data_IF_929478479588
#
_entry.id   IF_929478479588
#
_cell.length_a   1.000
_cell.length_b   1.000
_cell.length_c   1.000
_cell.angle_alpha   90.00
_cell.angle_beta   90.00
_cell.angle_gamma   90.00
#
_symmetry.space_group_name_H-M   'P 1'
#
loop_
_entity.id
_entity.type
_entity.pdbx_description
1 polymer ?
#
# COMPACT_ATOMS: atom_id res chain seq x y z
N UNK A 1 15.80 -15.28 21.05
CA UNK A 1 15.64 -15.12 19.57
C UNK A 1 14.73 -14.04 19.60
N UNK A 2 13.33 -14.48 19.66
CA UNK A 2 13.05 -12.76 18.78
C UNK A 2 13.29 -11.29 19.30
N UNK A 3 13.68 -11.34 20.42
CA UNK A 3 14.22 -9.63 20.75
C UNK A 3 15.23 -9.52 19.58
N UNK A 4 15.98 -10.61 19.23
CA UNK A 4 17.30 -10.14 18.48
C UNK A 4 17.28 -9.88 17.15
N UNK A 5 15.82 -10.76 16.55
CA UNK A 5 15.07 -10.50 15.30
C UNK A 5 14.47 -9.15 15.04
N UNK A 6 13.70 -8.67 16.29
CA UNK A 6 13.19 -7.66 16.27
C UNK A 6 14.37 -6.19 16.06
N UNK A 7 15.03 -6.51 16.50
CA UNK A 7 16.44 -5.41 16.78
C UNK A 7 17.38 -5.69 15.22
N UNK A 8 17.32 -6.55 14.93
CA UNK A 8 17.81 -7.00 13.46
C UNK A 8 17.33 -6.24 12.64
N UNK A 9 15.87 -6.48 12.65
CA UNK A 9 14.58 -5.77 11.69
C UNK A 9 14.41 -4.35 12.17
N UNK A 10 15.45 -3.80 13.03
CA UNK A 10 14.69 -1.82 13.50
C UNK A 10 16.12 -2.02 12.79
N UNK A 11 17.03 -2.61 12.84
CA UNK A 11 18.48 -1.89 12.18
C UNK A 11 18.23 -2.16 10.49
N UNK A 12 18.09 -3.09 9.99
CA UNK A 12 17.79 -3.33 9.00
C UNK A 12 16.92 -1.66 8.11
N UNK A 13 15.66 -1.44 8.81
CA UNK A 13 14.99 -0.65 8.41
C UNK A 13 15.65 0.88 8.63
N UNK A 14 16.78 1.10 9.36
CA UNK A 14 17.63 2.56 9.67
C UNK A 14 18.25 2.28 8.53
N UNK A 15 18.69 0.97 8.10
CA UNK A 15 19.91 0.99 6.49
C UNK A 15 19.11 1.46 5.47
N UNK A 16 17.67 0.99 5.02
CA UNK A 16 17.01 0.76 4.70
C UNK A 16 16.70 2.57 4.00
N UNK A 17 16.33 3.39 5.14
CA UNK A 17 16.17 5.00 5.14
C UNK A 17 17.07 5.53 4.61
N UNK A 18 18.24 5.01 5.00
CA UNK A 18 19.28 5.73 4.68
C UNK A 18 19.56 5.77 3.15
N UNK A 19 19.96 4.33 2.85
CA UNK A 19 20.15 4.07 1.19
C UNK A 19 19.15 4.57 0.58
N UNK A 20 18.21 4.15 0.79
CA UNK A 20 16.74 4.36 -0.46
C UNK A 20 16.71 6.04 -1.09
N UNK A 21 17.14 7.05 -0.23
CA UNK A 21 17.14 8.28 -0.98
C UNK A 21 18.22 8.64 -1.53
N UNK A 22 19.14 7.56 -1.53
CA UNK A 22 20.83 7.96 -1.62
C UNK A 22 20.69 7.32 -3.44
N UNK A 23 20.05 6.01 -3.25
CA UNK A 23 20.18 5.11 -4.40
C UNK A 23 19.50 5.53 -5.68
N UNK A 24 20.87 5.54 -6.77
CA UNK A 24 20.44 5.77 -8.04
C UNK A 24 19.54 4.94 -8.83
N UNK A 25 18.95 5.58 -9.42
CA UNK A 25 17.57 4.86 -10.42
C UNK A 25 17.67 3.54 -11.27
N UNK A 26 19.44 4.01 -11.54
CA UNK A 26 19.54 3.07 -12.84
C UNK A 26 20.12 1.54 -12.18
N UNK A 27 19.96 1.12 -11.05
CA UNK A 27 20.37 0.61 -10.44
C UNK A 27 19.11 -1.00 -10.27
N UNK A 28 19.90 -1.90 -10.46
CA UNK A 28 18.43 -3.54 -10.29
C UNK A 28 17.87 -3.27 -8.81
N UNK A 29 17.27 -2.93 -8.52
CA UNK A 29 16.00 -2.71 -7.06
C UNK A 29 15.44 -4.22 -6.50
N UNK A 30 15.44 -4.99 -7.36
CA UNK A 30 14.89 -6.46 -7.06
C UNK A 30 15.42 -6.77 -5.41
N UNK A 31 16.58 -6.34 -5.00
CA UNK A 31 17.27 -6.90 -3.38
C UNK A 31 16.07 -6.07 -2.30
N UNK A 32 15.92 -4.82 -2.43
CA UNK A 32 15.16 -4.16 -1.77
C UNK A 32 13.40 -4.83 -1.74
N UNK A 33 12.81 -5.05 -2.96
CA UNK A 33 11.80 -6.12 -3.14
C UNK A 33 11.85 -7.10 -2.04
N UNK A 34 12.78 -7.63 -2.63
CA UNK A 34 13.36 -9.21 -2.00
C UNK A 34 13.27 -9.13 -0.42
N UNK A 35 13.51 -8.18 -0.02
CA UNK A 35 14.02 -7.76 1.23
C UNK A 35 12.93 -7.64 2.38
N UNK A 36 12.05 -6.35 1.79
CA UNK A 36 10.82 -6.48 2.12
C UNK A 36 9.52 -7.85 1.95
N UNK A 37 9.63 -8.86 1.02
CA UNK A 37 9.00 -9.99 0.56
C UNK A 37 9.09 -10.33 1.79
N UNK A 38 10.68 -10.80 1.89
CA UNK A 38 10.96 -11.66 3.14
C UNK A 38 10.49 -11.05 4.33
N UNK A 39 10.57 -10.07 4.79
CA UNK A 39 9.92 -9.41 6.33
C UNK A 39 8.78 -9.28 6.51
N UNK A 40 7.90 -9.23 5.15
CA UNK A 40 6.34 -9.56 5.28
C UNK A 40 5.65 -10.81 5.25
N UNK A 41 7.11 -11.50 5.15
CA UNK A 41 6.22 -13.30 5.31
C UNK A 41 7.27 -13.83 6.04
N UNK A 42 7.58 -13.35 7.22
CA UNK A 42 8.23 -13.85 8.58
C UNK A 42 6.91 -14.19 8.90
N UNK A 43 7.01 -15.40 9.93
CA UNK A 43 6.39 -16.26 11.25
C UNK A 43 5.93 -15.18 12.30
N UNK A 44 6.79 -14.66 12.44
CA UNK A 44 6.80 -13.58 13.90
C UNK A 44 6.00 -12.34 13.34
N UNK A 45 5.29 -11.75 12.44
CA UNK A 45 3.96 -10.89 11.55
C UNK A 45 3.02 -11.69 12.67
N UNK A 46 2.72 -10.48 13.67
CA UNK A 46 1.67 -10.05 14.37
C UNK A 46 2.27 -10.10 16.13
N UNK A 47 3.09 -10.66 16.26
CA UNK A 47 4.20 -10.49 17.25
C UNK A 47 3.86 -8.78 18.12
N UNK A 48 3.27 -9.17 19.82
CA UNK A 48 3.56 -7.79 19.53
C UNK A 48 4.78 -6.64 19.94
N UNK A 49 6.51 -7.57 20.17
CA UNK A 49 6.75 -6.58 19.76
C UNK A 49 7.54 -6.10 18.28
N UNK A 50 7.25 -7.30 17.36
CA UNK A 50 7.62 -6.91 15.66
C UNK A 50 6.38 -5.54 15.42
N UNK A 51 4.79 -5.84 15.97
CA UNK A 51 4.23 -4.93 15.83
C UNK A 51 4.27 -3.78 16.72
N UNK A 52 5.12 -3.16 17.72
CA UNK A 52 5.37 -2.11 18.33
C UNK A 52 6.69 -1.43 18.39
N UNK A 53 7.67 -2.50 17.33
CA UNK A 53 8.87 -2.10 17.46
C UNK A 53 9.57 -1.92 16.03
N UNK A 54 9.19 -3.12 15.23
CA UNK A 54 10.20 -3.34 13.69
C UNK A 54 8.90 -3.14 13.07
N UNK A 55 7.66 -3.23 12.80
CA UNK A 55 6.96 -2.63 11.78
C UNK A 55 6.81 -1.37 11.50
N UNK A 56 6.75 -0.49 12.28
CA UNK A 56 7.02 0.71 12.50
C UNK A 56 8.42 1.50 12.08
N UNK A 57 9.05 0.58 12.05
CA UNK A 57 10.31 1.13 11.06
C UNK A 57 10.35 0.58 10.04
N UNK A 58 9.95 0.01 9.69
CA UNK A 58 9.51 -0.51 8.17
C UNK A 58 9.09 -0.03 7.25
N UNK A 59 7.89 0.41 8.08
CA UNK A 59 6.57 1.12 7.40
C UNK A 59 7.24 2.68 6.75
N UNK A 60 8.37 3.14 7.85
CA UNK A 60 8.89 4.61 7.56
C UNK A 60 9.89 4.30 6.53
N UNK A 61 10.42 3.41 6.73
CA UNK A 61 12.01 2.25 5.75
C UNK A 61 10.89 2.61 4.15
N UNK A 62 9.35 2.07 3.92
CA UNK A 62 8.78 2.16 2.77
C UNK A 62 8.51 3.13 2.46
N UNK A 63 8.64 4.40 3.36
CA UNK A 63 7.97 6.17 2.82
C UNK A 63 8.87 6.39 1.22
N UNK A 64 10.21 5.45 1.45
CA UNK A 64 11.55 6.38 0.80
C UNK A 64 11.27 5.39 -0.93
N UNK A 65 10.59 4.16 -0.64
CA UNK A 65 10.49 3.54 -1.81
C UNK A 65 10.02 4.80 -3.25
N UNK A 66 11.02 4.24 -4.39
CA UNK A 66 10.51 4.96 -5.53
C UNK A 66 9.21 4.15 -6.02
N UNK A 67 8.64 4.62 -6.94
CA UNK A 67 7.14 4.31 -7.27
C UNK A 67 7.64 2.86 -8.22
N UNK A 68 8.78 2.62 -8.86
CA UNK A 68 8.70 1.37 -9.28
C UNK A 68 8.98 0.32 -8.66
N UNK A 69 9.41 0.07 -7.55
CA UNK A 69 9.55 -0.27 -6.81
C UNK A 69 8.66 -0.85 -5.87
N UNK A 70 7.94 0.05 -5.49
CA UNK A 70 6.10 0.02 -5.20
C UNK A 70 5.40 -0.97 -5.62
N UNK A 71 5.32 -0.58 -7.55
CA UNK A 71 4.94 -1.41 -7.93
C UNK A 71 5.29 -2.77 -8.56
N UNK A 72 6.76 -2.93 -8.42
CA UNK A 72 6.93 -4.17 -8.31
C UNK A 72 6.88 -5.05 -7.17
N UNK A 73 6.71 -4.65 -5.79
CA UNK A 73 6.20 -5.18 -5.23
C UNK A 73 4.73 -5.30 -4.93
N UNK A 74 3.91 -4.98 -5.42
CA UNK A 74 2.71 -4.84 -5.65
C UNK A 74 2.27 -6.17 -6.55
N UNK A 75 2.90 -6.33 -8.28
CA UNK A 75 3.19 -7.14 -8.78
C UNK A 75 3.84 -8.42 -8.05
N UNK A 76 4.38 -8.45 -7.17
CA UNK A 76 5.18 -10.08 -6.40
C UNK A 76 3.91 -10.09 -5.32
N UNK A 77 3.60 -9.34 -4.51
CA UNK A 77 2.11 -9.58 -3.57
C UNK A 77 0.97 -10.49 -4.26
N UNK A 78 0.75 -9.80 -5.49
CA UNK A 78 -0.58 -10.02 -6.33
C UNK A 78 0.04 -11.70 -6.88
N UNK A 79 0.98 -11.82 -7.16
CA UNK A 79 0.90 -13.49 -7.75
C UNK A 79 1.22 -14.67 -6.71
N UNK A 80 2.11 -15.52 -7.01
CA UNK A 80 1.63 -17.06 -6.11
C UNK A 80 1.97 -17.16 -4.24
N UNK A 81 2.34 -15.84 -4.26
CA UNK A 81 2.09 -15.05 -2.57
C UNK A 81 0.98 -14.28 -1.60
N UNK A 82 0.06 -14.04 -2.71
CA UNK A 82 -1.44 -12.98 -2.29
C UNK A 82 -1.78 -14.33 -1.22
N UNK A 83 -1.89 -14.92 -0.38
CA UNK A 83 -2.26 -15.87 0.65
C UNK A 83 -1.90 -14.55 1.81
N UNK A 84 -0.81 -13.93 1.70
CA UNK A 84 -0.05 -13.49 2.79
C UNK A 84 -0.55 -11.78 2.96
N UNK A 85 -1.13 -11.23 1.60
CA UNK A 85 -2.30 -10.34 1.81
C UNK A 85 -2.81 -9.88 2.96
N UNK A 86 -3.73 -10.35 3.29
CA UNK A 86 -4.55 -10.74 4.41
C UNK A 86 -4.06 -10.38 5.68
N UNK A 87 -2.96 -11.20 5.93
CA UNK A 87 -2.47 -10.82 7.28
C UNK A 87 -1.64 -9.96 6.91
N UNK A 88 -0.52 -9.06 5.98
CA UNK A 88 0.21 -8.03 6.05
C UNK A 88 -0.86 -7.04 6.35
N UNK A 89 -2.23 -6.79 5.66
CA UNK A 89 -3.20 -6.21 5.88
C UNK A 89 -3.85 -5.57 7.76
N UNK A 90 -3.78 -6.82 7.94
CA UNK A 90 -4.49 -7.08 9.23
C UNK A 90 -3.76 -6.35 10.14
N UNK A 91 -1.83 -6.65 10.03
CA UNK A 91 -0.93 -6.34 10.97
C UNK A 91 -0.74 -4.54 11.03
N UNK A 92 -1.35 -4.43 9.63
CA UNK A 92 -0.88 -2.92 9.65
C UNK A 92 -2.42 -1.72 10.02
N UNK A 93 -3.42 -2.49 9.70
CA UNK A 93 -4.52 -2.35 10.45
C UNK A 93 -4.66 -2.42 11.68
N UNK A 94 -3.82 -2.80 12.29
CA UNK A 94 -3.47 -3.58 14.11
C UNK A 94 -2.46 -2.03 14.54
N UNK A 95 -1.44 -2.22 13.43
CA UNK A 95 -0.96 -0.65 14.16
C UNK A 95 -1.09 0.45 14.16
N UNK A 96 -2.37 0.72 12.89
CA UNK A 96 -3.07 2.03 13.07
C UNK A 96 -3.78 2.17 14.17
N UNK A 97 -4.74 0.88 14.31
CA UNK A 97 -5.67 0.98 15.51
C UNK A 97 -4.75 1.03 16.70
N UNK A 98 -3.73 0.83 17.21
CA UNK A 98 -3.01 1.13 18.37
C UNK A 98 -2.36 2.20 18.57
N UNK A 99 -1.83 2.54 17.40
CA UNK A 99 -1.52 3.74 17.47
C UNK A 99 -2.13 5.13 17.89
N UNK A 100 -3.77 4.67 17.33
CA UNK A 100 -4.92 5.54 17.49
C UNK A 100 -5.28 5.64 18.76
N UNK A 101 -5.38 4.45 19.00
CA UNK A 101 -5.50 4.40 21.14
C UNK A 101 -4.85 4.89 21.81
N UNK A 102 -3.37 4.91 21.67
CA UNK A 102 -2.55 5.08 22.36
C UNK A 102 -1.77 6.45 22.23
N UNK A 103 -1.98 7.02 21.47
CA UNK A 103 -1.37 8.43 20.84
C UNK A 103 -2.15 9.18 21.74
N UNK A 104 -1.52 10.29 22.11
CA UNK A 104 -2.81 11.71 22.67
C UNK A 104 -2.96 12.53 21.80
N UNK A 105 -3.98 12.22 20.76
CA UNK A 105 -4.46 13.60 19.85
C UNK A 105 -4.48 14.61 20.77
N UNK A 106 -4.37 15.87 20.20
CA UNK A 106 -4.93 17.47 20.77
C UNK A 106 -5.09 18.27 19.55
N UNK A 107 -4.98 19.20 19.97
CA UNK A 107 -5.89 20.25 18.55
C UNK A 107 -5.16 20.93 17.81
N UNK A 108 -3.79 20.75 18.04
CA UNK A 108 -2.74 21.04 16.97
C UNK A 108 -2.31 19.70 16.80
N UNK A 109 -2.39 18.42 16.88
CA UNK A 109 -1.89 17.07 16.81
C UNK A 109 -2.77 15.95 16.51
N UNK A 110 -3.21 16.33 15.22
CA UNK A 110 -4.23 14.97 14.24
C UNK A 110 -3.43 13.35 14.23
N UNK A 111 -4.22 13.26 13.77
CA UNK A 111 -4.15 11.54 13.25
C UNK A 111 -3.23 11.50 11.74
N UNK A 112 -3.73 12.36 11.62
CA UNK A 112 -2.30 12.78 10.16
C UNK A 112 -0.63 13.13 10.29
N UNK A 113 -0.82 13.60 11.81
CA UNK A 113 0.89 13.99 11.96
C UNK A 113 1.52 13.16 12.18
N UNK A 114 0.93 11.92 12.80
CA UNK A 114 1.71 10.88 12.93
C UNK A 114 2.17 10.16 12.46
N UNK A 115 3.63 9.89 12.55
CA UNK A 115 4.27 9.09 11.46
C UNK A 115 3.47 7.67 10.76
N UNK A 116 3.57 7.04 12.01
CA UNK A 116 3.82 5.54 11.89
C UNK A 116 2.23 5.31 11.45
N UNK A 117 1.27 5.80 11.92
CA UNK A 117 -0.26 6.07 10.78
C UNK A 117 0.05 6.26 9.32
N UNK A 118 0.73 7.44 9.23
CA UNK A 118 0.83 7.66 7.81
C UNK A 118 1.82 7.39 7.12
N UNK A 119 2.89 6.16 7.36
CA UNK A 119 3.39 4.95 6.83
C UNK A 119 3.13 3.88 6.30
N UNK A 120 2.37 3.84 7.94
CA UNK A 120 1.45 2.30 7.57
C UNK A 120 0.17 2.44 6.24
N UNK A 121 -0.42 3.72 6.42
CA UNK A 121 -1.38 3.66 5.28
C UNK A 121 -0.80 3.89 3.72
N UNK A 122 0.70 4.54 3.89
CA UNK A 122 1.33 4.34 2.28
C UNK A 122 1.28 3.38 1.89
N UNK A 123 1.70 1.87 3.08
CA UNK A 123 1.82 0.82 2.60
C UNK A 123 0.82 -0.22 2.06
N UNK A 124 -0.10 0.23 2.65
CA UNK A 124 -1.45 -0.38 3.06
C UNK A 124 -2.25 0.03 0.90
N UNK A 125 -1.72 1.68 0.80
CA UNK A 125 -2.38 1.89 -0.69
C UNK A 125 -1.16 0.84 -1.41
N UNK A 126 -0.17 0.05 -1.49
CA UNK A 126 0.41 -1.01 -2.03
C UNK A 126 -0.33 -1.90 -2.35
N UNK A 127 -0.37 -2.42 -0.93
CA UNK A 127 -1.06 -3.62 -0.79
C UNK A 127 -2.80 -3.44 -1.49
N UNK A 128 -3.27 -2.48 -1.46
CA UNK A 128 -4.45 -2.50 -2.15
C UNK A 128 -4.50 -2.58 -4.04
N UNK A 129 -3.48 -2.19 -4.19
CA UNK A 129 -3.35 -2.44 -5.84
C UNK A 129 -2.97 -3.75 -5.97
N UNK A 130 -1.81 -4.53 -4.95
CA UNK A 130 -1.89 -5.66 -5.43
C UNK A 130 -2.90 -6.52 -5.29
N UNK A 131 -3.81 -5.98 -3.97
CA UNK A 131 -5.29 -6.85 -3.79
C UNK A 131 -5.88 -6.89 -5.19
N UNK A 132 -6.14 -5.32 -6.03
CA UNK A 132 -6.47 -5.62 -7.19
C UNK A 132 -6.38 -6.80 -8.36
N UNK A 133 -5.12 -6.25 -8.64
CA UNK A 133 -4.31 -6.99 -9.12
C UNK A 133 -4.18 -8.45 -9.17
N UNK A 134 -4.46 -8.91 -8.05
CA UNK A 134 -4.70 -10.49 -7.78
C UNK A 134 -5.65 -11.02 -7.87
N UNK A 135 -6.63 -9.88 -8.16
CA UNK A 135 -8.40 -10.44 -8.05
C UNK A 135 -8.61 -10.36 -10.06
N UNK A 136 -9.89 -10.01 -10.07
CA UNK A 136 -10.45 -10.10 -11.77
C UNK A 136 -10.45 -8.67 -12.00
N UNK A 137 -9.90 -8.05 -13.06
CA UNK A 137 -9.76 -7.10 -14.16
C UNK A 137 -10.20 -7.13 -15.00
N UNK A 138 -10.84 -6.11 -15.60
CA UNK A 138 -11.42 -6.21 -16.86
C UNK A 138 -10.51 -5.82 -17.89
N UNK A 139 -10.71 -5.82 -19.20
CA UNK A 139 -9.75 -5.06 -20.07
C UNK A 139 -10.63 -3.94 -20.00
N UNK A 140 -9.22 -2.86 -20.07
CA UNK A 140 -9.43 -1.21 -20.47
C UNK A 140 -10.43 -0.41 -21.58
N UNK A 141 -9.98 -1.74 -22.59
CA UNK A 141 -11.02 -1.12 -23.52
C UNK A 141 -12.76 -0.99 -23.77
N UNK A 142 -13.08 -1.44 -22.44
CA UNK A 142 -14.70 -1.54 -22.10
C UNK A 142 -15.10 -0.10 -21.46
N UNK A 143 -14.15 0.74 -21.10
CA UNK A 143 -14.41 1.90 -20.44
C UNK A 143 -14.67 2.66 -22.36
N UNK A 144 -14.42 2.74 -22.71
CA UNK A 144 -15.09 3.70 -23.66
C UNK A 144 -15.99 3.04 -25.01
N UNK A 145 -16.42 1.65 -24.75
CA UNK A 145 -18.02 1.37 -25.29
C UNK A 145 -19.48 1.72 -24.77
N UNK A 146 -19.46 2.55 -23.37
CA UNK A 146 -20.45 2.97 -23.08
C UNK A 146 -20.59 4.70 -24.09
N UNK A 147 -19.71 5.29 -24.03
CA UNK A 147 -19.55 6.59 -24.99
C UNK A 147 -20.37 6.50 -26.44
N UNK A 148 -20.17 5.25 -26.94
CA UNK A 148 -20.73 5.37 -28.71
C UNK A 148 -22.01 4.86 -28.39
N UNK A 149 -22.90 4.87 -27.38
CA UNK A 149 -24.10 3.95 -27.44
C UNK A 149 -25.03 5.21 -27.34
N UNK A 150 -24.58 6.41 -27.06
CA UNK A 150 -25.56 7.67 -26.46
C UNK A 150 -24.72 9.09 -27.43
N UNK A 151 -25.19 9.26 -28.71
CA UNK A 151 -24.71 10.22 -29.30
C UNK A 151 -26.09 10.84 -29.58
N UNK A 152 -26.48 11.59 -28.57
CA UNK A 152 -27.59 12.79 -28.35
C UNK A 152 -27.77 13.74 -27.04
N UNK A 153 -26.20 13.58 -26.45
CA UNK A 153 -25.51 14.91 -25.49
C UNK A 153 -24.75 15.26 -25.20
N UNK A 154 -24.63 16.65 -25.94
CA UNK A 154 -23.18 16.87 -26.03
C UNK A 154 -22.87 17.99 -25.01
N UNK A 155 -24.13 18.01 -23.52
CA UNK A 155 -23.80 18.74 -22.73
C UNK A 155 -23.31 17.67 -21.58
N UNK A 156 -23.27 16.66 -21.86
CA UNK A 156 -22.55 15.81 -20.59
C UNK A 156 -21.19 15.37 -20.55
N UNK A 157 -20.67 15.33 -21.96
CA UNK A 157 -19.15 15.13 -22.35
C UNK A 157 -18.36 16.33 -21.85
N UNK A 158 -19.08 17.93 -21.58
CA UNK A 158 -18.05 19.05 -21.40
C UNK A 158 -17.80 18.88 -19.50
N UNK A 159 -18.93 18.45 -19.12
CA UNK A 159 -19.16 18.22 -17.43
C UNK A 159 -17.70 17.39 -16.48
N UNK A 160 -17.61 16.15 -17.80
CA UNK A 160 -16.98 15.02 -17.26
C UNK A 160 -15.25 15.40 -17.07
N UNK A 161 -15.07 16.11 -18.17
CA UNK A 161 -13.21 16.43 -18.32
C UNK A 161 -12.70 17.33 -17.04
N UNK A 162 -13.78 18.33 -16.39
CA UNK A 162 -13.52 19.40 -15.24
C UNK A 162 -12.94 18.99 -14.10
N UNK A 163 -12.97 17.57 -13.65
CA UNK A 163 -12.55 17.56 -12.30
C UNK A 163 -12.32 16.19 -12.09
N UNK A 164 -11.44 15.52 -12.71
CA UNK A 164 -10.90 14.08 -12.89
C UNK A 164 -9.77 14.67 -11.95
N UNK A 165 -9.48 13.90 -10.44
CA UNK A 165 -8.93 13.71 -9.80
C UNK A 165 -7.27 13.26 -10.36
N UNK A 166 -6.36 14.23 -9.59
CA UNK A 166 -4.87 14.00 -10.24
C UNK A 166 -4.62 12.13 -10.69
N UNK A 167 -4.55 11.39 -10.87
CA UNK A 167 -4.25 9.82 -11.20
C UNK A 167 -3.22 9.58 -9.97
N UNK A 168 -3.73 8.45 -9.82
CA UNK A 168 -2.53 7.98 -8.99
C UNK A 168 -0.97 7.49 -9.63
N UNK A 169 0.26 7.82 -9.26
CA UNK A 169 1.19 8.06 -9.72
C UNK A 169 1.84 6.35 -9.78
N UNK A 170 1.29 5.68 -8.99
CA UNK A 170 1.38 3.95 -7.94
C UNK A 170 0.49 3.61 -9.44
N UNK A 171 -0.52 4.11 -10.05
CA UNK A 171 -1.81 3.24 -10.59
C UNK A 171 -1.66 3.47 -12.13
N UNK A 172 -0.90 4.80 -12.33
CA UNK A 172 0.13 4.80 -13.68
C UNK A 172 0.91 3.89 -13.92
N UNK A 173 1.82 3.37 -12.79
CA UNK A 173 3.21 2.56 -13.10
C UNK A 173 2.61 1.48 -13.27
N UNK A 174 1.42 0.75 -12.55
CA UNK A 174 0.51 0.00 -12.65
C UNK A 174 0.12 -0.51 -14.14
N UNK A 175 -0.33 0.69 -14.85
CA UNK A 175 -1.43 0.29 -15.84
C UNK A 175 -2.75 0.31 -15.09
N UNK A 176 -3.22 0.33 -14.66
CA UNK A 176 -4.53 -0.18 -13.85
C UNK A 176 -5.58 1.27 -13.42
N UNK A 177 -6.50 0.94 -13.83
CA UNK A 177 -7.57 1.50 -12.78
C UNK A 177 -8.60 1.12 -11.88
N UNK A 178 -9.18 2.46 -10.93
CA UNK A 178 -10.01 1.18 -10.12
C UNK A 178 -11.32 0.89 -10.58
N UNK A 179 -11.90 1.53 -11.63
CA UNK A 179 -13.04 0.95 -12.01
C UNK A 179 -12.85 -0.30 -12.96
N UNK A 180 -11.57 -1.05 -13.29
CA UNK A 180 -11.36 -1.96 -14.19
C UNK A 180 -11.49 -3.49 -13.29
N UNK A 181 -11.29 -3.35 -11.55
CA UNK A 181 -11.27 -3.94 -10.97
C UNK A 181 -13.00 -4.19 -10.45
N UNK A 182 -13.37 -5.89 -10.94
CA UNK A 182 -14.79 -6.04 -10.98
C UNK A 182 -14.88 -7.19 -9.77
N UNK A 183 -13.90 -8.13 -9.31
CA UNK A 183 -13.41 -8.33 -8.31
C UNK A 183 -12.01 -8.65 -7.30
N UNK A 184 -11.87 -7.79 -6.47
CA UNK A 184 -10.34 -7.72 -5.64
C UNK A 184 -10.62 -8.68 -5.16
N UNK A 185 -9.23 -9.60 -4.86
CA UNK A 185 -9.03 -10.94 -3.94
C UNK A 185 -9.13 -10.56 -2.93
N UNK A 186 -9.10 -9.89 -2.08
CA UNK A 186 -9.79 -9.52 -0.76
C UNK A 186 -11.20 -8.62 -0.61
N UNK A 187 -12.41 -8.72 -0.56
CA UNK A 187 -13.15 -8.24 -0.57
C UNK A 187 -12.99 -6.24 0.19
N UNK A 188 -13.56 -5.66 -0.57
CA UNK A 188 -13.09 -3.77 -0.15
C UNK A 188 -13.40 -3.80 1.60
N UNK A 189 -14.43 -4.27 1.98
CA UNK A 189 -14.94 -4.52 3.10
C UNK A 189 -13.86 -4.79 4.58
N UNK A 190 -13.02 -5.58 4.01
CA UNK A 190 -11.65 -5.61 4.91
C UNK A 190 -10.52 -4.69 4.92
N UNK A 191 -10.57 -3.64 4.10
CA UNK A 191 -9.71 -2.43 4.21
C UNK A 191 -10.75 -1.73 5.43
N UNK A 192 -11.71 -1.67 5.68
CA UNK A 192 -12.50 -0.85 6.61
C UNK A 192 -12.47 -1.67 7.99
N UNK A 193 -12.02 -0.33 8.62
CA UNK A 193 -11.72 -0.40 10.08
C UNK A 193 -12.73 0.17 11.06
N UNK A 194 -13.57 -0.70 11.49
CA UNK A 194 -14.44 -0.02 11.95
C UNK A 194 -14.19 0.55 13.12
N UNK A 195 -13.73 0.54 14.25
CA UNK A 195 -12.66 0.62 15.40
C UNK A 195 -12.08 2.07 15.03
N UNK A 196 -11.87 2.67 14.11
CA UNK A 196 -11.45 3.91 13.35
C UNK A 196 -12.31 4.72 12.88
N UNK A 197 -13.79 4.26 12.35
CA UNK A 197 -14.74 4.93 11.72
C UNK A 197 -15.41 5.76 12.57
#
# INVERSE_FOLDING_TARGET
FEHSLVNALVTLAGNLQMELPTRKENGNQDDIVNVLLIVFELPVLGSGDFLETALPAICRASEWLSIDVQAKLAKVWSGPGRSSLRNILENLQQLVTLRVIVTPFHRDFFVQDENVITSATKLMKILYYANMLAGVLESPDLRNEDLTASMDDSYLAIKLNKSQPPMDPLATELGIHVLDCRKPYLPFSEYYNEPLS
#
